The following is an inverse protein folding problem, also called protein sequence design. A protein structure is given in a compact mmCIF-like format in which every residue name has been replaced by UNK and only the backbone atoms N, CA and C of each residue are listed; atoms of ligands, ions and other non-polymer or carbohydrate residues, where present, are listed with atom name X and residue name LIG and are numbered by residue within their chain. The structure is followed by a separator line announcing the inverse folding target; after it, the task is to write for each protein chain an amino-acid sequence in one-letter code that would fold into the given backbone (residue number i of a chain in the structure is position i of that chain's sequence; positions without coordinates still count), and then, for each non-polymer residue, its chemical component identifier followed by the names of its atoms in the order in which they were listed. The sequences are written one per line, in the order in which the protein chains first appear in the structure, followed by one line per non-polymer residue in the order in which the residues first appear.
data_IF_604840080047
#
_entry.id   IF_604840080047
#
_cell.length_a   1.000
_cell.length_b   1.000
_cell.length_c   1.000
_cell.angle_alpha   90.00
_cell.angle_beta   90.00
_cell.angle_gamma   90.00
#
_symmetry.space_group_name_H-M   'P 1'
#
loop_
_entity.id
_entity.type
_entity.pdbx_description
1 polymer ?
#
# COMPACT_ATOMS: atom_id res chain seq x y z
N UNK A 1 -42.41 7.66 -3.73
CA UNK A 1 -42.97 7.90 -2.07
C UNK A 1 -42.22 8.22 -1.16
N UNK A 2 -42.51 10.30 -0.95
CA UNK A 2 -42.06 10.77 -0.14
C UNK A 2 -42.66 11.49 1.17
N UNK A 3 -42.73 11.24 2.45
CA UNK A 3 -43.34 12.02 3.41
C UNK A 3 -42.80 12.39 4.44
N UNK A 4 -42.77 13.42 5.66
CA UNK A 4 -41.62 14.14 5.42
C UNK A 4 -41.75 14.83 7.37
N UNK A 5 -40.45 15.76 7.32
CA UNK A 5 -40.48 16.81 8.19
C UNK A 5 -41.21 16.59 9.54
N UNK A 6 -39.98 17.03 10.65
CA UNK A 6 -40.61 17.57 12.00
C UNK A 6 -39.35 18.71 11.91
N UNK A 7 -39.56 19.83 11.56
CA UNK A 7 -40.33 21.03 12.18
C UNK A 7 -40.21 21.08 13.57
N UNK A 8 -39.17 21.31 14.41
CA UNK A 8 -38.98 22.38 15.48
C UNK A 8 -37.88 23.36 15.18
N UNK A 9 -38.92 24.83 14.99
CA UNK A 9 -38.45 26.07 15.32
C UNK A 9 -38.42 25.99 16.59
N UNK A 10 -37.02 26.41 17.30
CA UNK A 10 -37.00 27.14 18.51
C UNK A 10 -36.73 28.58 17.92
N UNK A 11 -37.43 29.52 18.48
CA UNK A 11 -36.85 30.65 18.46
C UNK A 11 -36.51 31.07 19.53
N UNK A 12 -35.77 32.30 19.71
CA UNK A 12 -35.45 33.58 20.11
C UNK A 12 -35.58 33.29 21.61
N UNK A 13 -34.32 33.98 22.62
CA UNK A 13 -33.93 34.32 23.58
C UNK A 13 -32.53 35.37 23.54
N UNK A 14 -32.89 36.73 23.46
CA UNK A 14 -31.69 37.94 23.51
C UNK A 14 -31.90 37.71 24.73
N UNK A 15 -31.11 37.81 25.72
CA UNK A 15 -30.45 38.73 26.83
C UNK A 15 -29.73 38.70 27.19
N UNK A 16 -29.71 40.27 27.05
CA UNK A 16 -28.74 41.37 27.18
C UNK A 16 -28.51 41.09 28.76
N UNK A 17 -27.37 41.31 29.53
CA UNK A 17 -27.17 40.77 31.44
C UNK A 17 -26.06 40.32 31.98
N UNK A 18 -25.09 41.87 32.18
CA UNK A 18 -24.27 41.62 33.42
C UNK A 18 -23.22 41.21 33.32
N UNK A 19 -21.90 41.71 33.31
CA UNK A 19 -20.43 41.60 33.81
C UNK A 19 -20.31 41.25 34.75
N UNK A 20 -20.08 39.71 34.68
CA UNK A 20 -19.35 39.30 36.53
C UNK A 20 -18.36 37.89 35.69
N UNK A 21 -16.73 38.81 36.06
CA UNK A 21 -15.59 38.20 35.86
C UNK A 21 -15.78 36.74 36.81
N UNK A 22 -15.87 35.34 36.67
CA UNK A 22 -15.69 34.58 37.60
C UNK A 22 -13.98 34.51 36.78
N UNK A 23 -13.05 34.54 38.11
CA UNK A 23 -12.43 33.91 38.03
C UNK A 23 -11.69 32.87 37.37
N UNK A 24 -11.99 31.96 36.69
CA UNK A 24 -11.39 30.53 36.33
C UNK A 24 -10.16 30.71 36.03
N UNK A 25 -9.57 30.10 36.92
CA UNK A 25 -8.34 29.13 37.22
C UNK A 25 -8.67 28.15 36.08
N UNK A 26 -7.74 28.42 34.62
CA UNK A 26 -7.87 27.88 33.65
C UNK A 26 -7.06 26.66 33.71
N UNK A 27 -7.51 25.83 34.86
CA UNK A 27 -7.24 24.29 34.56
C UNK A 27 -6.83 23.98 33.12
N UNK A 28 -6.08 24.13 32.28
CA UNK A 28 -5.66 24.19 31.00
C UNK A 28 -6.47 22.63 30.64
N UNK A 29 -7.63 22.13 29.47
CA UNK A 29 -8.02 20.97 29.52
C UNK A 29 -6.71 20.14 29.04
N UNK A 30 -6.84 19.18 29.55
CA UNK A 30 -5.42 18.30 28.78
C UNK A 30 -5.97 17.72 27.66
N UNK A 31 -5.71 18.35 26.45
CA UNK A 31 -6.17 17.62 25.54
C UNK A 31 -5.28 16.04 25.19
N UNK A 32 -6.30 15.70 25.16
CA UNK A 32 -6.45 14.21 25.13
C UNK A 32 -6.55 14.15 23.50
N UNK A 33 -4.88 13.99 23.36
CA UNK A 33 -4.33 13.72 22.02
C UNK A 33 -5.09 12.04 21.95
N UNK A 34 -6.21 12.16 21.49
CA UNK A 34 -6.39 10.70 21.65
C UNK A 34 -5.66 10.07 19.85
N UNK A 35 -4.85 9.37 20.56
CA UNK A 35 -3.92 8.75 19.44
C UNK A 35 -4.76 7.58 19.29
N UNK A 36 -5.65 7.79 18.21
CA UNK A 36 -6.36 6.77 17.47
C UNK A 36 -5.11 5.78 16.93
N UNK A 37 -5.55 4.72 16.82
CA UNK A 37 -4.32 3.79 16.65
C UNK A 37 -4.12 3.42 14.94
N UNK A 38 -2.84 4.54 14.72
CA UNK A 38 -3.10 4.60 12.99
C UNK A 38 -2.75 3.04 12.72
N UNK A 39 -4.38 2.59 11.59
CA UNK A 39 -4.27 1.53 11.17
C UNK A 39 -3.33 1.12 10.02
N UNK A 40 -2.58 -0.18 10.54
CA UNK A 40 -1.33 -0.54 9.81
C UNK A 40 -1.78 0.04 8.63
N UNK A 41 -0.62 -0.10 7.54
CA UNK A 41 -1.09 0.04 5.98
C UNK A 41 -0.35 -1.37 5.74
N UNK A 42 -1.18 -2.40 5.00
CA UNK A 42 -1.08 -3.29 4.29
C UNK A 42 -0.46 -3.20 3.00
N UNK A 43 0.75 -3.45 3.31
CA UNK A 43 1.56 -3.02 1.90
C UNK A 43 1.69 -4.51 1.11
N UNK A 44 1.24 -4.09 -0.47
CA UNK A 44 1.36 -5.48 -1.42
C UNK A 44 2.63 -5.72 -1.41
N UNK A 45 3.37 -6.48 -2.05
CA UNK A 45 4.11 -7.50 -2.19
C UNK A 45 4.62 -7.03 -3.54
N UNK A 46 5.69 -6.79 -4.07
CA UNK A 46 6.07 -6.70 -5.73
C UNK A 46 6.99 -7.42 -5.67
N UNK A 47 6.83 -8.67 -6.48
CA UNK A 47 7.95 -9.74 -6.73
C UNK A 47 8.19 -9.58 -7.78
N UNK A 48 9.46 -9.31 -8.25
CA UNK A 48 10.08 -9.14 -9.63
C UNK A 48 11.39 -10.38 -10.02
N UNK A 49 10.74 -11.53 -11.08
CA UNK A 49 11.64 -12.40 -11.39
C UNK A 49 12.86 -11.55 -12.49
N UNK A 50 13.74 -11.95 -12.00
CA UNK A 50 15.23 -11.04 -13.24
C UNK A 50 16.18 -12.09 -13.41
N UNK A 51 17.07 -11.74 -14.37
CA UNK A 51 18.44 -12.69 -14.52
C UNK A 51 19.32 -11.19 -15.38
N UNK A 52 20.58 -11.13 -14.74
CA UNK A 52 20.98 -10.25 -15.07
C UNK A 52 21.56 -10.33 -16.86
N UNK A 53 21.73 -11.67 -17.39
CA UNK A 53 21.82 -11.51 -19.02
C UNK A 53 20.31 -11.15 -19.02
N UNK A 54 19.72 -11.06 -18.90
CA UNK A 54 18.16 -10.56 -19.55
C UNK A 54 18.03 -9.57 -19.99
N UNK A 55 17.76 -9.26 -21.45
CA UNK A 55 17.96 -8.15 -21.77
C UNK A 55 16.23 -7.27 -21.59
N UNK A 56 15.57 -7.96 -21.57
CA UNK A 56 13.92 -7.27 -21.23
C UNK A 56 14.27 -6.95 -19.55
N UNK A 57 14.79 -7.36 -18.94
CA UNK A 57 14.94 -7.09 -17.48
C UNK A 57 15.75 -5.19 -17.62
N UNK A 58 16.95 -5.61 -18.30
CA UNK A 58 18.01 -4.50 -18.48
C UNK A 58 16.98 -3.51 -18.75
N UNK A 59 16.18 -3.71 -19.75
CA UNK A 59 15.25 -2.22 -20.73
C UNK A 59 14.22 -1.99 -19.73
N UNK A 60 14.18 -2.95 -18.50
CA UNK A 60 12.62 -2.42 -17.89
C UNK A 60 12.93 -1.98 -16.29
N UNK A 61 14.40 -2.35 -16.41
CA UNK A 61 15.40 -1.43 -14.98
C UNK A 61 14.86 0.00 -14.49
N UNK A 62 15.34 0.98 -15.54
CA UNK A 62 14.82 2.35 -14.80
C UNK A 62 13.30 2.28 -14.58
N UNK A 63 12.24 2.20 -14.82
CA UNK A 63 11.17 2.12 -14.57
C UNK A 63 11.11 1.30 -13.06
N UNK A 64 11.56 -0.15 -12.94
CA UNK A 64 11.49 -0.53 -11.67
C UNK A 64 12.20 0.21 -10.68
N UNK A 65 13.20 0.81 -11.10
CA UNK A 65 13.96 1.67 -9.83
C UNK A 65 13.57 3.05 -9.58
N UNK A 66 12.91 3.27 -10.31
CA UNK A 66 12.33 4.98 -10.19
C UNK A 66 10.60 4.18 -9.41
N UNK A 67 10.25 3.17 -9.51
CA UNK A 67 9.00 3.05 -9.02
C UNK A 67 9.52 2.63 -7.41
N UNK A 68 10.66 1.73 -7.14
CA UNK A 68 11.30 1.25 -6.34
C UNK A 68 11.73 2.80 -5.32
N UNK A 69 11.92 3.56 -5.91
CA UNK A 69 12.06 4.53 -4.99
C UNK A 69 10.83 5.17 -4.16
N UNK A 70 10.00 5.60 -5.22
CA UNK A 70 9.15 6.24 -5.04
C UNK A 70 7.47 4.99 -3.72
N UNK A 71 7.78 3.79 -4.14
CA UNK A 71 7.23 2.88 -3.28
C UNK A 71 7.33 2.02 -1.74
N UNK A 72 8.98 2.64 -1.91
CA UNK A 72 9.87 1.63 -1.13
C UNK A 72 9.42 1.17 0.56
N UNK A 73 8.25 2.36 1.22
CA UNK A 73 7.81 2.35 2.30
C UNK A 73 6.47 2.46 2.20
N UNK A 74 5.69 1.57 1.04
CA UNK A 74 4.25 1.85 0.57
C UNK A 74 3.94 0.41 -0.22
N UNK A 75 4.86 -0.71 -0.50
CA UNK A 75 5.60 -1.81 -1.18
C UNK A 75 6.25 -2.62 -0.55
N UNK A 76 6.50 -3.99 -0.40
CA UNK A 76 7.53 -4.77 0.06
C UNK A 76 7.82 -5.47 -1.44
N UNK A 77 9.28 -4.93 -1.78
CA UNK A 77 9.62 -5.00 -3.05
C UNK A 77 10.91 -6.74 -2.94
N UNK A 78 10.46 -7.61 -3.17
CA UNK A 78 11.37 -9.26 -3.52
C UNK A 78 11.52 -9.19 -4.37
N UNK A 79 13.22 -8.87 -4.67
CA UNK A 79 13.87 -9.48 -6.28
C UNK A 79 14.55 -11.25 -5.92
N UNK A 80 13.74 -11.73 -7.16
CA UNK A 80 13.81 -13.42 -7.34
C UNK A 80 14.92 -13.25 -8.14
N UNK A 81 16.29 -13.51 -8.28
CA UNK A 81 17.40 -13.38 -8.99
C UNK A 81 17.53 -15.02 -9.69
N UNK A 82 17.48 -15.36 -10.97
CA UNK A 82 17.50 -16.43 -11.32
C UNK A 82 19.00 -17.17 -12.31
N UNK A 83 19.76 -15.26 -12.18
CA UNK A 83 21.04 -15.34 -12.55
C UNK A 83 21.79 -17.02 -12.86
N UNK A 84 21.99 -16.98 -12.12
CA UNK A 84 23.13 -18.99 -11.84
C UNK A 84 22.65 -19.18 -11.19
N UNK A 85 22.92 -20.37 -10.89
CA UNK A 85 22.24 -21.71 -9.76
C UNK A 85 22.60 -21.21 -8.49
N UNK A 86 22.99 -20.20 -7.43
CA UNK A 86 23.25 -20.28 -6.56
C UNK A 86 22.22 -19.09 -6.46
N UNK A 87 22.10 -18.08 -7.30
CA UNK A 87 21.12 -16.97 -6.98
C UNK A 87 19.60 -17.71 -6.78
N UNK A 88 19.67 -18.60 -8.07
CA UNK A 88 18.28 -19.56 -7.83
C UNK A 88 17.86 -19.93 -7.07
N UNK A 89 18.91 -20.94 -6.26
CA UNK A 89 18.77 -20.96 -4.89
C UNK A 89 18.24 -20.42 -3.96
N UNK A 90 18.74 -19.65 -3.84
CA UNK A 90 18.81 -18.39 -3.29
C UNK A 90 17.24 -17.96 -3.41
N UNK A 91 16.87 -17.49 -4.44
CA UNK A 91 15.77 -16.84 -4.59
C UNK A 91 14.51 -17.64 -4.24
N UNK A 92 14.60 -18.83 -5.02
CA UNK A 92 13.38 -20.09 -3.89
C UNK A 92 13.12 -20.50 -2.74
N UNK A 93 14.84 -20.28 -1.80
CA UNK A 93 14.34 -20.18 -0.21
C UNK A 93 13.64 -18.97 0.31
N UNK A 94 14.09 -17.69 -0.88
CA UNK A 94 13.38 -16.31 -0.27
C UNK A 94 12.10 -16.02 -0.53
N UNK A 95 11.30 -16.77 -1.58
CA UNK A 95 10.30 -16.96 -2.25
C UNK A 95 9.25 -18.37 -0.97
N UNK A 96 9.66 -18.84 -0.33
CA UNK A 96 9.70 -20.32 0.44
C UNK A 96 9.48 -19.03 1.59
N UNK A 97 10.21 -18.96 1.93
CA UNK A 97 9.93 -18.21 3.37
C UNK A 97 9.29 -17.10 3.67
N UNK A 98 8.96 -16.17 2.40
CA UNK A 98 7.96 -15.35 2.24
C UNK A 98 6.04 -15.74 1.85
N UNK A 99 6.15 -17.33 1.81
CA UNK A 99 4.86 -17.75 1.33
C UNK A 99 4.45 -17.32 0.13
N UNK A 100 5.30 -17.37 -0.91
CA UNK A 100 5.63 -17.09 -2.44
C UNK A 100 5.95 -18.51 -3.78
N UNK A 101 5.94 -19.90 -2.63
CA UNK A 101 6.56 -20.63 -3.36
C UNK A 101 5.64 -21.04 -4.61
N UNK A 102 4.63 -20.76 -4.78
CA UNK A 102 3.28 -21.28 -5.76
C UNK A 102 3.78 -20.01 -6.91
N UNK A 103 4.37 -19.19 -5.91
CA UNK A 103 4.35 -17.89 -7.59
C UNK A 103 5.52 -18.25 -8.06
N UNK A 104 6.88 -18.63 -7.28
CA UNK A 104 7.88 -19.43 -7.70
C UNK A 104 8.06 -20.47 -8.53
N UNK A 105 7.17 -21.43 -7.60
CA UNK A 105 7.10 -22.40 -9.24
C UNK A 105 6.63 -22.28 -10.53
N UNK A 106 5.76 -21.36 -10.28
CA UNK A 106 4.84 -21.18 -11.75
C UNK A 106 5.56 -20.16 -12.86
N UNK A 107 6.34 -18.77 -12.17
CA UNK A 107 7.32 -18.00 -12.67
C UNK A 107 8.34 -17.72 -12.85
N UNK A 108 9.32 -18.51 -11.73
CA UNK A 108 10.60 -18.39 -11.43
C UNK A 108 11.56 -18.60 -12.68
N UNK A 109 10.68 -18.97 -13.81
CA UNK A 109 11.35 -19.37 -14.81
C UNK A 109 11.24 -18.27 -15.68
N UNK A 110 10.37 -17.55 -15.68
CA UNK A 110 9.92 -16.62 -16.62
C UNK A 110 10.49 -15.35 -16.49
N UNK A 111 11.93 -14.80 -16.83
CA UNK A 111 12.68 -13.44 -16.07
C UNK A 111 11.64 -12.25 -16.89
N UNK A 112 11.97 -11.37 -16.07
CA UNK A 112 11.26 -10.03 -16.99
C UNK A 112 9.52 -10.08 -16.18
N UNK A 113 9.59 -10.95 -15.12
CA UNK A 113 8.36 -11.39 -14.89
C UNK A 113 7.96 -10.21 -13.41
N UNK A 114 6.69 -9.53 -13.43
CA UNK A 114 7.22 -8.43 -11.69
C UNK A 114 5.05 -8.78 -11.73
N UNK A 115 5.47 -9.57 -10.53
CA UNK A 115 3.71 -9.51 -10.08
C UNK A 115 3.82 -8.75 -8.72
N UNK A 116 2.48 -7.78 -8.68
CA UNK A 116 2.36 -7.23 -7.71
C UNK A 116 1.26 -8.73 -7.04
N UNK A 117 1.37 -8.61 -5.66
CA UNK A 117 0.71 -9.87 -4.64
C UNK A 117 0.02 -9.06 -3.38
N UNK A 118 -1.09 -9.70 -3.06
CA UNK A 118 -1.95 -9.40 -2.05
C UNK A 118 -0.81 -10.46 -0.87
N UNK A 119 -0.79 -9.42 -0.28
CA UNK A 119 0.20 -9.82 1.21
C UNK A 119 0.12 -10.92 1.91
N UNK A 120 -2.03 -11.17 2.00
CA UNK A 120 -2.44 -11.70 3.18
C UNK A 120 -2.66 -13.23 2.44
N UNK A 121 -3.50 -13.27 1.10
CA UNK A 121 -3.63 -14.50 0.29
C UNK A 121 -2.85 -14.38 -0.13
N UNK A 122 -1.68 -14.12 -0.74
CA UNK A 122 -0.44 -14.49 -1.39
C UNK A 122 -0.69 -14.54 -2.81
N UNK A 123 -2.12 -14.24 -3.52
CA UNK A 123 -2.69 -14.08 -4.69
C UNK A 123 -1.79 -12.98 -5.22
N UNK A 124 -1.87 -13.24 -6.77
CA UNK A 124 -1.39 -12.64 -7.54
C UNK A 124 -2.32 -11.46 -8.48
N UNK A 125 -2.62 -9.83 -7.63
CA UNK A 125 -2.93 -9.14 -8.07
C UNK A 125 -3.22 -8.97 -9.70
N UNK A 126 -1.91 -8.17 -9.84
CA UNK A 126 -1.56 -7.97 -11.52
C UNK A 126 -0.09 -8.61 -11.52
N UNK A 127 0.21 -9.01 -13.00
CA UNK A 127 1.35 -9.59 -13.17
C UNK A 127 1.24 -8.80 -14.34
N UNK A 128 2.80 -8.28 -15.02
CA UNK A 128 3.39 -7.85 -16.10
C UNK A 128 4.65 -9.04 -16.79
N UNK A 129 4.71 -8.61 -17.85
CA UNK A 129 6.21 -9.44 -18.61
C UNK A 129 6.71 -8.16 -19.31
N UNK A 130 8.19 -8.30 -19.31
CA UNK A 130 8.61 -7.08 -20.05
C UNK A 130 8.04 -5.65 -20.47
N UNK A 131 7.02 -5.14 -19.54
CA UNK A 131 6.50 -4.00 -19.20
C UNK A 131 7.66 -2.65 -18.66
N UNK A 132 7.49 -1.75 -19.73
CA UNK A 132 8.75 -0.56 -19.36
C UNK A 132 7.18 0.57 -19.04
N UNK A 133 6.28 0.46 -18.98
CA UNK A 133 5.65 1.72 -18.99
C UNK A 133 5.02 2.10 -17.52
N UNK A 134 5.93 2.99 -16.12
CA UNK A 134 5.57 3.09 -14.84
C UNK A 134 3.74 3.20 -14.69
N UNK A 135 3.22 3.48 -15.94
CA UNK A 135 2.18 4.38 -15.22
C UNK A 135 1.13 3.15 -15.25
N UNK A 136 1.15 1.87 -15.84
CA UNK A 136 0.65 0.65 -15.43
C UNK A 136 1.01 0.01 -14.20
N UNK A 137 2.46 0.34 -13.72
CA UNK A 137 2.72 0.06 -12.51
C UNK A 137 1.97 0.81 -11.59
N UNK A 138 2.03 2.07 -11.70
CA UNK A 138 1.73 2.92 -10.43
C UNK A 138 -0.04 2.95 -10.31
N UNK A 139 -0.89 2.44 -11.48
CA UNK A 139 -2.18 2.20 -11.43
C UNK A 139 -2.40 0.75 -10.81
N UNK A 140 -2.00 -0.27 -10.82
CA UNK A 140 -1.92 -1.34 -10.25
C UNK A 140 -1.28 -1.28 -8.66
N UNK A 141 -0.38 -0.52 -8.36
CA UNK A 141 0.03 -0.66 -6.86
C UNK A 141 -0.88 0.01 -6.09
N UNK A 142 -1.46 1.33 -6.82
CA UNK A 142 -2.41 2.35 -5.78
C UNK A 142 -3.68 1.40 -5.92
N UNK A 143 -4.44 0.68 -6.88
CA UNK A 143 -5.33 -0.39 -6.79
C UNK A 143 -5.49 -0.84 -5.60
N UNK A 144 -4.00 -1.82 -5.48
CA UNK A 144 -3.39 -2.65 -4.93
C UNK A 144 -3.21 -2.30 -2.43
N UNK A 145 -2.84 -1.06 -2.84
CA UNK A 145 -3.28 -0.35 -1.57
C UNK A 145 -4.27 0.21 -0.93
N UNK A 146 -5.62 0.35 -2.10
CA UNK A 146 -6.24 1.21 -1.55
C UNK A 146 -7.74 -0.15 -1.33
N UNK A 147 -6.84 -1.29 -2.04
CA UNK A 147 -7.79 -2.39 -1.19
C UNK A 147 -8.09 -3.09 0.03
N UNK A 148 -6.92 -2.30 0.97
CA UNK A 148 -6.93 -2.24 2.13
C UNK A 148 -7.01 -1.82 3.10
N UNK A 149 -7.64 -0.49 2.56
CA UNK A 149 -8.16 0.56 3.73
C UNK A 149 -9.40 0.65 4.12
N UNK A 150 -10.16 -0.25 4.08
CA UNK A 150 -11.81 -0.38 4.15
C UNK A 150 -11.05 -1.16 6.08
#
# INVERSE_FOLDING_TARGET
MFKPVILSLFALLLSAGSLTLPAMAEKAPASQTQTQPAKAQVKPIVAVVKADWCPACQKISPTLMGLMKDYMNKADWVVLDVTNPKTTAEAEKKAKQLGLEKFYAEFGAKTSTVAIIDPQTKKVLKMFMAEGKREKYVLALNQALAAHQE
#
